data_IF_082956599646
#
_entry.id   IF_082956599646
#
_cell.length_a   1.000
_cell.length_b   1.000
_cell.length_c   1.000
_cell.angle_alpha   90.00
_cell.angle_beta   90.00
_cell.angle_gamma   90.00
#
_symmetry.space_group_name_H-M   'P 1'
#
loop_
_entity.id
_entity.type
_entity.pdbx_description
1 polymer ?
#
# COMPACT_ATOMS: atom_id res chain seq x y z
N UNK A 1 3.16 -3.13 9.75
CA UNK A 1 2.33 -3.95 8.58
C UNK A 1 0.83 -2.92 8.52
N UNK A 2 0.27 -2.71 7.07
CA UNK A 2 -0.41 -2.06 6.96
C UNK A 2 -1.56 -2.78 6.01
N UNK A 3 -3.09 -2.74 6.37
CA UNK A 3 -4.24 -3.65 5.64
C UNK A 3 -5.03 -2.17 5.62
N UNK A 4 -5.19 -2.24 4.04
CA UNK A 4 -6.02 -1.42 3.59
C UNK A 4 -7.47 -2.00 2.82
N UNK A 5 -8.91 -1.37 3.46
CA UNK A 5 -10.00 -1.96 3.13
C UNK A 5 -11.05 -0.68 2.16
N UNK A 6 -10.79 -1.21 0.78
CA UNK A 6 -11.70 -0.77 0.09
C UNK A 6 -13.27 -1.13 0.34
N UNK A 7 -13.95 -0.25 0.73
CA UNK A 7 -15.24 -0.58 0.88
C UNK A 7 -16.47 -0.17 -0.15
N UNK A 8 -16.91 -1.19 -1.14
CA UNK A 8 -17.82 -0.48 -2.18
C UNK A 8 -19.11 -0.22 -2.05
N UNK A 9 -19.75 -0.92 -0.70
CA UNK A 9 -21.29 -0.91 -0.50
C UNK A 9 -21.93 0.47 -0.32
N UNK A 10 -22.63 0.98 -0.93
CA UNK A 10 -23.40 1.84 -0.71
C UNK A 10 -24.40 2.00 0.66
N UNK A 11 -24.35 0.39 1.23
CA UNK A 11 -25.17 0.26 2.24
C UNK A 11 -24.48 0.45 3.89
N UNK A 12 -24.26 1.45 4.55
CA UNK A 12 -23.73 1.70 5.79
C UNK A 12 -23.42 0.58 6.98
N UNK A 13 -25.02 0.11 7.25
CA UNK A 13 -24.52 -1.10 7.89
C UNK A 13 -25.04 -2.58 6.99
N UNK A 14 -24.56 -2.39 5.96
CA UNK A 14 -24.54 -3.31 5.00
C UNK A 14 -23.77 -4.41 5.21
N UNK A 15 -24.16 -6.30 4.60
CA UNK A 15 -23.75 -7.51 4.99
C UNK A 15 -22.05 -7.37 4.23
N UNK A 16 -21.75 -6.53 3.16
CA UNK A 16 -20.54 -6.10 2.92
C UNK A 16 -19.47 -5.15 4.05
N UNK A 17 -20.14 -4.57 4.20
CA UNK A 17 -19.62 -3.78 5.57
C UNK A 17 -19.43 -4.47 6.99
N UNK A 18 -20.42 -5.32 7.41
CA UNK A 18 -19.95 -6.44 8.20
C UNK A 18 -18.85 -7.22 8.29
N UNK A 19 -19.12 -7.61 6.84
CA UNK A 19 -17.69 -8.58 6.40
C UNK A 19 -16.80 -8.27 6.62
N UNK A 20 -16.20 -7.14 5.84
CA UNK A 20 -15.31 -6.35 6.08
C UNK A 20 -15.17 -6.14 7.09
N UNK A 21 -15.95 -5.31 8.13
CA UNK A 21 -15.10 -4.81 9.48
C UNK A 21 -14.56 -6.01 10.35
N UNK A 22 -15.57 -7.23 10.04
CA UNK A 22 -14.59 -8.21 10.47
C UNK A 22 -13.43 -8.90 10.41
N UNK A 23 -13.42 -8.34 9.28
CA UNK A 23 -11.78 -8.68 8.55
C UNK A 23 -11.00 -7.77 9.16
N UNK A 24 -11.10 -6.92 9.20
CA UNK A 24 -10.43 -6.00 9.41
C UNK A 24 -9.92 -5.75 11.33
N UNK A 25 -11.20 -6.27 11.71
CA UNK A 25 -11.01 -5.76 13.22
C UNK A 25 -10.09 -7.08 13.78
N UNK A 26 -10.41 -8.35 12.87
CA UNK A 26 -9.31 -9.82 13.11
C UNK A 26 -8.06 -9.46 12.31
N UNK A 27 -7.71 -8.97 11.76
CA UNK A 27 -6.49 -7.86 11.09
C UNK A 27 -5.77 -7.38 12.24
N UNK A 28 -6.56 -6.28 12.92
CA UNK A 28 -6.43 -5.46 13.81
C UNK A 28 -5.65 -6.06 15.26
N UNK A 29 -6.65 -7.12 15.59
CA UNK A 29 -6.09 -7.81 17.25
C UNK A 29 -4.85 -8.80 16.71
N UNK A 30 -4.57 -9.03 15.31
CA UNK A 30 -3.20 -9.62 15.11
C UNK A 30 -1.77 -8.66 15.23
N UNK A 31 -2.62 -7.42 15.13
CA UNK A 31 -1.16 -6.58 15.31
C UNK A 31 -1.10 -5.26 13.79
N UNK A 32 -2.14 -5.64 13.20
CA UNK A 32 -2.13 -4.90 11.95
C UNK A 32 -2.44 -3.70 11.81
N UNK A 33 -1.78 -2.90 11.40
CA UNK A 33 -2.57 -1.11 11.40
C UNK A 33 -3.50 -1.48 10.12
N UNK A 34 -4.69 -1.06 10.79
CA UNK A 34 -5.87 -1.32 9.86
C UNK A 34 -6.41 0.38 9.05
N UNK A 35 -6.86 0.79 7.97
CA UNK A 35 -7.92 1.65 7.72
C UNK A 35 -8.50 1.01 6.13
N UNK A 36 -10.37 1.82 6.54
CA UNK A 36 -11.06 1.50 5.28
C UNK A 36 -11.48 3.01 4.92
N UNK A 37 -11.18 2.98 3.25
CA UNK A 37 -11.33 4.04 2.45
C UNK A 37 -13.28 3.39 2.12
N UNK A 38 -14.10 4.57 2.62
CA UNK A 38 -15.53 4.45 2.08
C UNK A 38 -16.03 4.83 0.68
N UNK A 39 -15.33 4.19 -0.37
CA UNK A 39 -15.21 4.64 -1.86
C UNK A 39 -16.38 5.01 -2.08
N UNK A 40 -17.34 4.57 -1.87
CA UNK A 40 -18.74 5.27 -2.21
C UNK A 40 -19.54 6.52 -1.43
N UNK A 41 -18.07 6.88 -0.88
CA UNK A 41 -17.94 8.67 -0.28
C UNK A 41 -17.20 8.99 -1.16
N UNK A 42 -16.26 8.98 -1.82
CA UNK A 42 -14.99 9.40 -2.38
C UNK A 42 -15.68 10.37 -3.96
N UNK A 43 -15.37 11.53 -3.99
CA UNK A 43 -15.00 12.15 -5.32
C UNK A 43 -14.03 11.37 -6.38
N UNK A 44 -14.81 10.23 -6.77
CA UNK A 44 -13.70 9.56 -7.77
C UNK A 44 -14.29 9.81 -9.49
N UNK A 45 -13.58 10.70 -10.32
CA UNK A 45 -14.00 10.45 -11.53
C UNK A 45 -13.99 9.47 -12.38
N UNK A 46 -14.69 8.83 -13.46
CA UNK A 46 -14.61 7.82 -14.04
C UNK A 46 -13.06 7.91 -15.21
N UNK A 47 -12.24 6.62 -15.30
CA UNK A 47 -11.22 6.71 -16.21
C UNK A 47 -11.73 7.37 -17.57
N UNK A 48 -11.37 8.08 -18.46
CA UNK A 48 -11.84 8.73 -19.84
C UNK A 48 -11.01 8.06 -20.63
N UNK A 49 -9.74 7.17 -20.41
CA UNK A 49 -9.41 6.68 -21.24
C UNK A 49 -8.51 8.00 -22.81
N UNK A 50 -8.05 8.76 -21.57
CA UNK A 50 -7.16 9.59 -22.38
C UNK A 50 -5.57 9.39 -22.59
N UNK A 51 -4.94 7.97 -22.16
CA UNK A 51 -4.00 7.98 -22.38
C UNK A 51 -2.69 8.44 -22.02
N UNK A 52 -2.82 9.82 -21.13
CA UNK A 52 -2.16 10.47 -20.31
C UNK A 52 -1.06 9.92 -19.26
N UNK A 53 -1.52 8.92 -18.64
CA UNK A 53 -0.72 8.25 -17.78
C UNK A 53 0.33 7.08 -18.68
N UNK A 54 0.17 6.74 -19.74
CA UNK A 54 0.97 6.05 -20.38
C UNK A 54 2.26 6.84 -20.64
N UNK A 55 2.74 7.95 -20.95
CA UNK A 55 3.70 8.72 -21.35
C UNK A 55 4.12 9.62 -19.59
N UNK A 56 3.10 9.69 -18.55
CA UNK A 56 3.21 10.57 -17.72
C UNK A 56 3.60 9.88 -16.41
N UNK A 57 2.74 9.01 -16.48
CA UNK A 57 3.23 8.17 -15.35
C UNK A 57 1.96 8.66 -14.13
N UNK A 58 1.22 9.63 -14.44
CA UNK A 58 0.38 10.13 -13.72
C UNK A 58 -1.02 9.95 -13.82
N UNK A 59 -2.01 10.17 -13.71
CA UNK A 59 -3.49 10.42 -14.25
C UNK A 59 -3.74 12.16 -14.19
N UNK A 60 -4.01 12.10 -14.82
CA UNK A 60 -4.25 14.38 -15.52
C UNK A 60 -5.21 14.45 -14.75
N UNK A 61 -6.01 13.46 -14.10
CA UNK A 61 -7.27 14.26 -13.64
C UNK A 61 -6.58 14.18 -11.63
N UNK A 62 -6.27 15.53 -11.52
CA UNK A 62 -6.03 15.73 -10.22
C UNK A 62 -7.12 16.57 -8.93
N UNK A 63 -7.99 16.99 -9.29
CA UNK A 63 -8.69 17.22 -8.50
C UNK A 63 -10.09 16.10 -8.25
N UNK A 64 -9.71 15.23 -7.26
CA UNK A 64 -10.22 14.11 -6.89
C UNK A 64 -10.04 13.15 -5.87
N UNK A 65 -10.29 12.87 -5.20
CA UNK A 65 -9.91 11.64 -3.83
C UNK A 65 -8.72 10.65 -4.85
N UNK A 66 -8.71 10.02 -5.89
CA UNK A 66 -7.52 9.09 -6.04
C UNK A 66 -6.37 10.35 -5.97
N UNK A 67 -5.63 10.98 -6.44
CA UNK A 67 -4.64 11.58 -6.47
C UNK A 67 -3.82 11.27 -4.64
N UNK A 68 -4.93 12.16 -4.04
CA UNK A 68 -4.50 12.77 -2.30
C UNK A 68 -4.79 11.88 -1.30
N UNK A 69 -5.71 10.62 -1.86
CA UNK A 69 -5.81 10.06 -0.51
C UNK A 69 -5.57 8.31 -1.33
N UNK A 70 -5.98 8.12 -2.29
CA UNK A 70 -5.78 6.15 -2.64
C UNK A 70 -4.98 6.00 -3.13
N UNK A 71 -4.43 6.65 -4.12
CA UNK A 71 -3.02 6.08 -4.70
C UNK A 71 -1.47 6.25 -3.51
N UNK A 72 -1.74 7.18 -2.91
CA UNK A 72 -0.84 6.79 -1.72
C UNK A 72 -0.79 5.61 -0.47
N UNK A 73 -2.90 5.59 -0.35
CA UNK A 73 -2.51 4.51 0.25
C UNK A 73 -2.47 3.18 -0.53
N UNK A 74 -2.96 3.09 -1.40
CA UNK A 74 -2.30 1.88 -2.40
C UNK A 74 -0.83 1.18 -2.66
N UNK A 75 -0.33 2.30 -2.33
CA UNK A 75 1.47 2.45 -2.81
C UNK A 75 2.26 1.52 -1.16
N UNK A 76 1.14 2.44 -0.13
CA UNK A 76 1.36 2.32 1.78
C UNK A 76 1.11 0.61 1.56
N UNK A 77 0.12 0.10 1.21
CA UNK A 77 -0.53 -1.03 1.53
C UNK A 77 0.40 -2.17 1.28
N UNK A 78 0.40 -2.91 2.44
CA UNK A 78 0.94 -4.55 2.23
C UNK A 78 -0.06 -5.36 2.30
N UNK A 79 -1.41 -4.88 2.48
CA UNK A 79 -2.36 -5.66 2.35
C UNK A 79 -3.71 -5.04 1.90
N UNK A 80 -4.33 -5.39 0.32
CA UNK A 80 -5.19 -4.54 -0.05
C UNK A 80 -6.58 -5.63 0.04
N UNK A 81 -7.76 -5.43 0.61
CA UNK A 81 -9.00 -5.70 0.89
C UNK A 81 -9.71 -4.98 -0.36
N UNK A 82 -10.55 -5.35 -1.03
CA UNK A 82 -11.42 -5.08 -1.79
C UNK A 82 -13.08 -5.85 -1.53
N UNK A 83 -13.82 -4.94 -1.22
CA UNK A 83 -15.14 -5.55 -0.98
C UNK A 83 -16.26 -4.76 -1.10
N UNK A 84 -17.12 -5.62 -2.04
CA UNK A 84 -17.76 -5.40 -2.75
C UNK A 84 -18.81 -6.37 -2.79
N UNK A 85 -20.29 -5.68 -2.99
CA UNK A 85 -21.50 -6.81 -3.46
C UNK A 85 -21.58 -6.89 -4.95
N UNK A 86 -22.41 -7.94 -5.05
CA UNK A 86 -22.55 -8.31 -6.75
C UNK A 86 -23.19 -7.35 -6.98
N UNK A 87 -22.94 -6.17 -7.87
CA UNK A 87 -24.43 -5.59 -9.03
C UNK A 87 -24.27 -6.28 -10.73
N UNK A 88 -25.62 -6.99 -10.93
CA UNK A 88 -25.30 -7.48 -12.26
C UNK A 88 -23.80 -7.97 -12.65
N UNK A 89 -23.96 -9.16 -11.66
CA UNK A 89 -22.67 -10.14 -11.89
C UNK A 89 -21.14 -9.34 -11.69
N UNK A 90 -20.74 -7.78 -11.46
CA UNK A 90 -19.76 -7.46 -11.12
C UNK A 90 -19.85 -6.80 -9.59
N UNK A 91 -18.42 -6.02 -9.98
CA UNK A 91 -18.68 -5.37 -8.46
C UNK A 91 -19.42 -4.01 -8.57
N UNK A 92 -19.60 -3.05 -7.74
CA UNK A 92 -20.19 -1.62 -7.65
C UNK A 92 -19.52 -1.12 -8.58
N UNK A 93 -20.29 0.10 -9.32
CA UNK A 93 -19.65 0.75 -10.12
C UNK A 93 -18.55 2.12 -9.40
N UNK A 94 -18.96 2.12 -8.55
CA UNK A 94 -18.01 2.85 -7.35
C UNK A 94 -16.58 2.17 -7.18
N UNK A 95 -16.48 1.52 -6.77
CA UNK A 95 -15.26 0.54 -6.75
C UNK A 95 -14.88 0.00 -8.44
N UNK A 96 -15.68 0.07 -9.77
CA UNK A 96 -15.03 -0.12 -10.90
C UNK A 96 -14.74 1.26 -11.20
N UNK A 97 -14.65 1.86 -10.50
CA UNK A 97 -14.45 3.82 -11.02
C UNK A 97 -13.02 4.13 -10.75
N UNK A 98 -12.86 3.44 -9.17
CA UNK A 98 -11.72 3.22 -8.90
C UNK A 98 -10.26 2.45 -9.19
N UNK A 99 -11.03 1.36 -9.93
CA UNK A 99 -10.32 0.38 -10.63
C UNK A 99 -9.85 0.84 -11.90
N UNK A 100 -10.65 1.54 -12.30
CA UNK A 100 -10.29 2.23 -14.05
C UNK A 100 -9.55 3.54 -13.42
N UNK A 101 -9.00 3.74 -12.65
CA UNK A 101 -8.31 4.82 -12.31
C UNK A 101 -6.97 4.59 -12.24
N UNK A 102 -6.57 3.39 -11.68
CA UNK A 102 -5.85 2.32 -11.80
C UNK A 102 -4.54 2.07 -12.96
N UNK A 103 -5.61 2.11 -14.13
CA UNK A 103 -4.86 2.30 -15.46
C UNK A 103 -3.57 3.25 -14.80
N UNK A 104 -3.22 4.52 -14.03
CA UNK A 104 -2.12 4.90 -13.79
C UNK A 104 -1.19 4.17 -13.28
N UNK A 105 -1.41 3.27 -12.55
CA UNK A 105 -0.17 2.10 -11.57
C UNK A 105 -0.29 1.55 -12.97
N UNK A 106 -1.26 0.77 -13.98
CA UNK A 106 -0.69 -0.36 -14.62
C UNK A 106 0.15 0.00 -15.74
N UNK A 107 0.05 1.57 -16.05
CA UNK A 107 0.95 1.85 -17.12
C UNK A 107 2.36 2.45 -16.05
N UNK A 108 2.45 2.71 -15.02
CA UNK A 108 4.13 2.48 -14.31
C UNK A 108 4.57 1.73 -14.75
N UNK A 109 3.74 0.35 -14.22
CA UNK A 109 4.35 -0.65 -14.14
C UNK A 109 4.87 -1.49 -15.94
N UNK A 110 3.80 -1.07 -16.61
CA UNK A 110 3.74 -2.00 -18.07
C UNK A 110 3.77 -1.23 -19.66
N UNK A 111 4.12 0.43 -19.25
CA UNK A 111 4.45 1.16 -20.12
C UNK A 111 5.62 1.76 -19.68
N UNK A 112 6.06 1.88 -18.54
CA UNK A 112 7.02 2.97 -17.95
C UNK A 112 8.51 1.96 -17.14
N UNK A 113 7.90 0.46 -17.18
CA UNK A 113 9.08 -0.43 -16.57
C UNK A 113 9.49 -0.27 -15.52
N UNK A 114 8.35 0.22 -14.53
CA UNK A 114 8.69 0.80 -13.10
C UNK A 114 8.30 -0.17 -11.97
N UNK A 115 9.19 -0.81 -11.06
CA UNK A 115 8.76 -1.99 -10.21
C UNK A 115 8.50 -1.20 -8.74
N UNK A 116 7.35 -1.41 -8.58
CA UNK A 116 6.88 -0.66 -6.76
C UNK A 116 7.95 -1.00 -6.15
N UNK A 117 7.80 -0.82 -5.27
CA UNK A 117 8.97 -1.29 -3.91
C UNK A 117 8.54 -2.43 -3.43
N UNK A 118 6.80 -2.25 -2.83
CA UNK A 118 5.61 -3.94 -2.11
C UNK A 118 5.60 -4.99 -3.61
N UNK A 119 6.35 -4.73 -4.50
CA UNK A 119 5.30 -5.72 -5.20
C UNK A 119 5.50 -7.00 -5.28
N UNK A 120 6.68 -7.15 -4.33
CA UNK A 120 6.78 -8.27 -4.86
C UNK A 120 6.49 -9.28 -3.33
N UNK A 121 5.82 -8.41 -2.20
CA UNK A 121 5.42 -9.04 -1.15
C UNK A 121 3.73 -8.57 -0.98
N UNK A 122 3.40 -7.41 -1.39
CA UNK A 122 2.43 -6.71 -1.21
C UNK A 122 0.97 -8.36 -1.60
N UNK A 123 -0.32 -8.24 -0.90
CA UNK A 123 -0.99 -9.18 -1.21
C UNK A 123 -2.42 -8.50 -1.35
N UNK A 124 -3.51 -8.96 -2.15
CA UNK A 124 -4.85 -8.30 -2.32
C UNK A 124 -5.54 -9.77 -2.43
N UNK A 125 -6.34 -9.34 -1.73
CA UNK A 125 -7.77 -10.48 -1.10
C UNK A 125 -9.37 -9.65 -1.29
N UNK A 126 -10.02 -10.73 -2.30
CA UNK A 126 -11.37 -10.53 -2.30
C UNK A 126 -12.86 -10.93 -1.12
N UNK A 127 -13.54 -9.74 -1.21
CA UNK A 127 -14.51 -9.56 0.10
C UNK A 127 -16.02 -9.34 -0.77
N UNK A 128 -16.78 -10.41 -1.36
CA UNK A 128 -18.07 -10.12 -1.87
C UNK A 128 -19.46 -11.21 -1.47
N UNK A 129 -20.06 -10.79 -1.88
CA UNK A 129 -21.64 -12.03 -1.87
C UNK A 129 -22.40 -10.89 -2.66
N UNK A 130 -23.40 -12.08 -3.08
CA UNK A 130 -24.30 -11.27 -3.67
C UNK A 130 -26.32 -12.71 -3.43
N UNK A 131 -27.05 -11.82 -3.70
CA UNK A 131 -28.29 -12.46 -3.59
C UNK A 131 -28.42 -13.73 -3.88
N UNK A 132 -28.34 -13.78 -5.40
CA UNK A 132 -29.02 -14.93 -6.29
C UNK A 132 -27.61 -16.51 -5.96
N UNK A 133 -28.31 -17.59 -6.29
CA UNK A 133 -27.88 -18.93 -6.62
C UNK A 133 -26.96 -19.51 -7.39
N UNK A 134 -26.80 -18.27 -8.56
CA UNK A 134 -25.87 -18.99 -9.76
C UNK A 134 -24.82 -19.45 -9.37
N UNK A 135 -24.34 -20.56 -10.16
CA UNK A 135 -23.08 -21.21 -10.08
C UNK A 135 -21.90 -19.84 -10.53
N UNK A 136 -22.28 -18.80 -11.42
CA UNK A 136 -21.40 -17.83 -12.12
C UNK A 136 -21.17 -17.15 -11.49
N UNK A 137 -21.61 -16.39 -10.40
CA UNK A 137 -22.26 -15.26 -9.76
C UNK A 137 -21.31 -14.45 -9.74
N UNK A 138 -19.93 -15.19 -9.25
CA UNK A 138 -18.72 -14.42 -8.91
C UNK A 138 -17.35 -14.54 -9.64
N UNK A 139 -17.95 -14.98 -11.00
CA UNK A 139 -16.52 -15.03 -11.92
C UNK A 139 -16.27 -13.72 -12.41
N UNK A 140 -16.98 -12.57 -13.04
CA UNK A 140 -17.02 -11.31 -13.43
C UNK A 140 -15.93 -10.64 -12.19
N UNK A 141 -16.56 -10.87 -11.02
CA UNK A 141 -15.64 -10.10 -9.57
C UNK A 141 -14.29 -10.45 -9.89
N UNK A 142 -14.46 -12.21 -9.86
CA UNK A 142 -12.84 -12.35 -9.52
C UNK A 142 -11.88 -12.01 -10.83
N UNK A 143 -12.29 -12.50 -12.08
CA UNK A 143 -11.24 -11.73 -13.12
C UNK A 143 -11.37 -10.32 -13.03
N UNK A 144 -12.28 -9.37 -12.55
CA UNK A 144 -12.08 -8.16 -12.13
C UNK A 144 -11.23 -7.59 -10.78
N UNK A 145 -11.08 -8.27 -10.19
CA UNK A 145 -10.57 -8.37 -8.56
C UNK A 145 -8.67 -8.53 -9.32
N UNK A 146 -8.57 -9.90 -9.90
CA UNK A 146 -7.42 -10.20 -10.33
C UNK A 146 -6.61 -9.02 -10.94
N UNK A 147 -7.16 -8.34 -11.86
CA UNK A 147 -6.50 -7.35 -12.94
C UNK A 147 -6.60 -6.56 -12.29
N UNK A 148 -7.14 -6.10 -10.91
CA UNK A 148 -6.74 -4.66 -10.08
C UNK A 148 -6.07 -4.69 -9.20
N UNK A 149 -5.76 -6.18 -8.62
CA UNK A 149 -4.54 -7.01 -7.65
C UNK A 149 -3.49 -6.48 -8.43
N UNK A 150 -3.12 -6.97 -9.61
CA UNK A 150 -1.80 -6.78 -10.46
C UNK A 150 -1.60 -5.23 -11.09
N UNK A 151 -2.43 -4.68 -11.46
CA UNK A 151 -2.20 -3.01 -11.75
C UNK A 151 -1.82 -2.27 -10.59
N UNK A 152 -2.08 -2.92 -9.82
CA UNK A 152 -1.79 -1.99 -7.77
C UNK A 152 -0.77 -2.67 -7.41
N UNK A 153 0.33 -3.54 -8.43
CA UNK A 153 1.25 -4.54 -7.85
C UNK A 153 1.09 -5.36 -6.72
N UNK A 154 -0.07 -5.77 -6.65
CA UNK A 154 -0.64 -7.32 -5.55
C UNK A 154 -0.72 -8.07 -6.11
N UNK A 155 -0.58 -9.49 -5.02
CA UNK A 155 -0.72 -10.92 -5.49
C UNK A 155 -2.00 -10.71 -5.80
N UNK A 156 -2.87 -11.70 -6.04
CA UNK A 156 -4.46 -12.19 -5.59
C UNK A 156 -4.50 -13.54 -4.93
N UNK A 157 -4.49 -13.47 -3.19
CA UNK A 157 -4.32 -14.45 -2.96
C UNK A 157 -5.91 -15.00 -2.09
N UNK A 158 -6.57 -14.90 -2.16
CA UNK A 158 -7.76 -15.63 -2.57
C UNK A 158 -8.92 -14.84 -2.32
N UNK A 159 -10.15 -15.23 -1.63
CA UNK A 159 -11.59 -14.39 -2.01
C UNK A 159 -12.44 -15.24 -0.70
N UNK A 160 -13.33 -14.28 -0.31
CA UNK A 160 -14.65 -15.19 1.02
C UNK A 160 -15.42 -14.48 -0.08
N UNK A 161 -16.26 -15.56 -0.41
CA UNK A 161 -17.69 -15.30 -1.20
C UNK A 161 -19.14 -15.70 -1.26
N UNK A 162 -20.06 -15.37 -0.44
CA UNK A 162 -21.31 -15.40 -0.50
C UNK A 162 -22.28 -15.49 -1.03
N UNK A 163 -23.01 -16.93 -1.25
CA UNK A 163 -24.24 -16.55 -2.01
C UNK A 163 -25.35 -16.41 -1.22
N UNK A 164 -26.49 -16.39 -1.68
CA UNK A 164 -27.82 -16.15 -0.79
C UNK A 164 -27.73 -14.89 0.34
N UNK A 165 -27.20 -13.97 0.20
CA UNK A 165 -27.30 -12.94 1.26
C UNK A 165 -27.60 -11.90 0.28
N UNK A 166 -29.08 -11.86 1.62
CA UNK A 166 -29.93 -10.65 0.97
C UNK A 166 -30.94 -9.95 1.70
N UNK A 167 -30.68 -10.33 2.85
CA UNK A 167 -31.58 -9.38 4.05
C UNK A 167 -30.28 -8.85 4.64
N UNK A 168 -30.95 -7.77 5.62
CA UNK A 168 -29.87 -6.68 6.39
C UNK A 168 -29.65 -7.98 7.70
N UNK A 169 -28.63 -7.99 8.05
CA UNK A 169 -27.86 -9.19 9.01
C UNK A 169 -27.75 -10.06 8.20
N UNK A 170 -27.86 -10.99 7.35
CA UNK A 170 -27.58 -12.48 7.07
C UNK A 170 -26.09 -12.42 7.51
N UNK A 171 -24.92 -11.63 6.64
CA UNK A 171 -23.54 -11.45 6.87
C UNK A 171 -23.27 -11.87 8.46
N UNK A 172 -23.70 -11.30 8.95
CA UNK A 172 -23.26 -11.71 10.89
C UNK A 172 -24.44 -12.96 11.34
N UNK A 173 -25.45 -13.48 10.84
CA UNK A 173 -25.90 -15.03 10.41
C UNK A 173 -25.51 -16.13 9.93
N UNK A 174 -24.41 -15.87 9.54
CA UNK A 174 -23.85 -16.76 8.76
C UNK A 174 -23.03 -17.58 9.39
N UNK A 175 -23.04 -18.94 9.22
CA UNK A 175 -22.88 -19.68 9.98
C UNK A 175 -21.15 -20.16 9.94
N UNK A 176 -20.76 -19.87 9.25
CA UNK A 176 -19.23 -20.23 9.13
C UNK A 176 -18.32 -18.62 9.04
N UNK A 177 -19.15 -17.52 8.98
CA UNK A 177 -18.62 -16.23 8.64
C UNK A 177 -17.03 -15.94 9.52
N UNK A 178 -17.69 -16.55 10.90
CA UNK A 178 -16.29 -15.42 11.78
C UNK A 178 -15.11 -17.08 11.50
N UNK A 179 -15.28 -18.27 11.59
CA UNK A 179 -14.48 -19.07 10.84
C UNK A 179 -13.22 -18.93 9.97
N UNK A 180 -14.15 -18.22 8.57
CA UNK A 180 -13.74 -18.39 7.55
C UNK A 180 -12.87 -16.88 7.35
N UNK A 181 -13.26 -15.41 8.24
CA UNK A 181 -12.30 -14.39 8.36
C UNK A 181 -11.03 -14.82 9.05
N UNK A 182 -11.09 -15.24 10.34
CA UNK A 182 -10.10 -15.83 10.87
C UNK A 182 -9.04 -16.67 10.52
N UNK A 183 -9.64 -17.82 9.59
CA UNK A 183 -8.77 -18.07 8.57
C UNK A 183 -8.05 -17.60 7.84
N UNK A 184 -8.67 -17.12 6.71
CA UNK A 184 -8.30 -15.89 5.50
C UNK A 184 -7.24 -14.88 5.92
N UNK A 185 -7.42 -14.31 7.53
CA UNK A 185 -6.63 -13.25 8.27
C UNK A 185 -5.22 -13.58 8.14
N UNK A 186 -5.66 -15.09 8.97
CA UNK A 186 -4.27 -15.67 9.48
C UNK A 186 -3.36 -16.18 8.18
N UNK A 187 -3.66 -17.04 7.48
CA UNK A 187 -3.33 -17.14 6.16
C UNK A 187 -2.87 -15.86 5.50
N UNK A 188 -3.06 -14.85 4.92
CA UNK A 188 -3.25 -13.54 4.46
C UNK A 188 -1.50 -13.02 5.22
N UNK A 189 -1.64 -12.71 6.33
CA UNK A 189 -1.02 -11.88 7.70
C UNK A 189 -0.16 -12.64 7.77
N UNK A 190 0.31 -13.89 7.96
CA UNK A 190 0.89 -15.28 8.38
C UNK A 190 2.80 -14.93 7.86
N UNK A 191 2.73 -14.28 6.38
CA UNK A 191 3.77 -14.27 5.65
C UNK A 191 4.52 -12.98 6.07
N UNK A 192 4.19 -12.00 6.75
CA UNK A 192 4.44 -10.96 6.75
C UNK A 192 4.72 -10.31 8.79
N UNK A 193 4.43 -11.52 9.19
CA UNK A 193 4.14 -11.07 10.52
C UNK A 193 5.71 -11.58 11.05
N UNK A 194 6.21 -10.60 11.91
CA UNK A 194 7.54 -10.84 12.88
C UNK A 194 8.49 -10.30 11.60
N UNK A 195 8.23 -9.41 10.67
CA UNK A 195 9.67 -8.83 9.99
C UNK A 195 9.89 -7.58 11.02
N UNK A 196 10.83 -7.26 10.93
CA UNK A 196 12.10 -6.43 11.30
C UNK A 196 11.35 -4.93 11.34
N UNK A 197 10.79 -4.37 11.90
CA UNK A 197 10.11 -3.19 12.22
C UNK A 197 11.71 -2.05 11.63
N UNK A 198 12.03 -1.57 10.74
CA UNK A 198 13.04 -0.52 10.41
C UNK A 198 12.41 0.63 9.89
N UNK A 199 12.90 1.39 10.61
CA UNK A 199 12.92 3.60 10.39
C UNK A 199 14.33 3.74 10.05
N UNK A 200 13.84 4.10 8.45
CA UNK A 200 15.07 4.98 8.27
C UNK A 200 14.40 6.71 8.34
N UNK A 201 15.55 7.29 9.12
CA UNK A 201 15.42 8.46 9.55
C UNK A 201 16.68 9.33 8.59
N UNK A 202 15.59 10.27 8.35
CA UNK A 202 16.45 11.49 7.68
C UNK A 202 15.87 12.87 8.37
N UNK A 203 16.54 14.34 8.07
CA UNK A 203 16.09 15.30 8.24
C UNK A 203 14.39 15.58 7.77
N UNK A 204 14.57 15.81 6.03
CA UNK A 204 13.55 15.95 5.07
C UNK A 204 13.08 15.37 4.73
N UNK A 205 12.85 14.07 5.17
CA UNK A 205 12.60 12.49 4.53
C UNK A 205 12.04 13.05 2.96
N UNK A 206 13.16 14.14 2.86
CA UNK A 206 12.61 14.00 0.68
C UNK A 206 13.65 13.14 0.08
N UNK A 207 14.74 12.39 0.71
CA UNK A 207 15.93 12.02 -0.62
C UNK A 207 16.39 10.57 0.44
N UNK A 208 17.04 10.87 0.83
CA UNK A 208 18.43 9.28 1.81
C UNK A 208 17.33 8.45 1.69
N UNK A 209 16.49 8.89 3.27
CA UNK A 209 15.42 7.90 3.64
C UNK A 209 14.34 7.25 2.54
N UNK A 210 14.24 8.30 2.14
CA UNK A 210 12.98 7.76 0.56
C UNK A 210 13.63 6.80 -0.21
N UNK A 211 15.25 6.84 -0.39
CA UNK A 211 15.76 5.94 -1.44
C UNK A 211 15.67 4.40 -0.61
N UNK A 212 16.27 4.41 0.77
CA UNK A 212 16.76 3.23 1.42
C UNK A 212 15.45 2.93 1.40
N UNK A 213 14.52 3.31 2.30
CA UNK A 213 13.03 2.94 2.35
C UNK A 213 12.66 1.82 1.13
N UNK A 214 13.09 2.57 -0.26
CA UNK A 214 11.94 1.77 -1.30
C UNK A 214 12.93 0.75 -1.74
N UNK A 215 14.82 0.78 -1.21
CA UNK A 215 15.38 -0.43 -1.69
C UNK A 215 14.96 -1.33 -1.06
N UNK A 216 15.05 -1.20 0.30
CA UNK A 216 14.39 -1.97 1.74
C UNK A 216 12.70 -2.67 1.68
N UNK A 217 12.22 -2.14 0.55
CA UNK A 217 11.07 -2.69 0.81
C UNK A 217 11.24 -3.67 -0.62
N UNK A 218 11.77 -3.40 -1.69
CA UNK A 218 11.80 -4.02 -2.74
C UNK A 218 13.23 -5.21 -2.66
N UNK A 219 14.27 -5.24 -1.79
CA UNK A 219 14.85 -6.12 -2.02
C UNK A 219 14.73 -7.25 -0.68
N UNK A 220 14.01 -6.50 0.31
CA UNK A 220 13.88 -7.49 1.46
C UNK A 220 12.26 -7.20 1.68
N UNK A 221 11.25 -6.67 1.72
CA UNK A 221 9.83 -6.78 2.25
C UNK A 221 9.14 -7.67 3.03
N UNK A 222 9.85 -9.06 2.26
CA UNK A 222 9.47 -9.80 3.33
C UNK A 222 10.01 -10.06 4.54
N UNK A 223 11.04 -9.79 4.88
CA UNK A 223 11.84 -9.75 6.14
C UNK A 223 11.87 -8.65 7.15
N UNK A 224 11.31 -7.29 6.15
CA UNK A 224 11.42 -6.05 6.76
C UNK A 224 10.00 -5.35 6.77
N UNK A 225 9.56 -4.53 7.78
CA UNK A 225 8.56 -3.95 8.33
C UNK A 225 9.04 -2.67 8.10
N UNK A 226 9.08 -1.56 6.94
CA UNK A 226 9.85 -0.06 6.25
C UNK A 226 8.77 0.93 6.74
N UNK A 227 9.80 1.86 7.61
CA UNK A 227 9.13 3.10 7.52
C UNK A 227 10.14 4.33 7.05
N UNK A 228 9.82 4.95 7.05
CA UNK A 228 10.34 6.53 6.66
C UNK A 228 9.80 7.62 7.53
N UNK A 229 11.14 8.89 7.84
CA UNK A 229 10.51 9.70 8.83
C UNK A 229 11.46 10.73 8.71
N UNK A 230 10.83 12.21 8.83
CA UNK A 230 11.49 13.39 9.37
C UNK A 230 11.27 14.30 10.12
N UNK A 231 12.29 14.59 10.51
CA UNK A 231 12.55 15.34 11.96
C UNK A 231 11.76 17.13 11.32
N UNK A 232 11.71 17.24 10.36
CA UNK A 232 11.49 18.56 9.68
C UNK A 232 11.48 17.99 7.99
N UNK A 233 10.12 17.71 7.91
CA UNK A 233 9.85 16.81 6.82
C UNK A 233 9.36 18.28 5.62
N UNK A 234 9.48 18.21 4.51
CA UNK A 234 9.04 18.49 3.34
C UNK A 234 7.52 18.11 2.78
N UNK A 235 7.23 19.10 2.21
CA UNK A 235 5.66 18.54 1.19
C UNK A 235 6.07 17.40 0.32
N UNK A 236 7.11 17.58 -0.42
CA UNK A 236 7.40 16.70 -1.61
C UNK A 236 8.59 15.97 -1.79
N UNK A 237 9.04 14.99 -2.09
CA UNK A 237 10.09 13.97 -2.01
C UNK A 237 11.07 15.03 -3.04
N UNK A 238 11.78 15.04 -3.14
CA UNK A 238 13.38 15.66 -4.23
C UNK A 238 13.08 15.06 -5.32
N UNK A 239 12.84 15.33 -6.47
CA UNK A 239 12.58 15.34 -7.62
C UNK A 239 13.67 14.50 -8.88
N UNK A 240 14.95 15.16 -8.05
CA UNK A 240 16.44 14.56 -8.63
C UNK A 240 16.48 13.04 -8.28
N UNK A 241 15.80 12.49 -6.92
CA UNK A 241 15.94 11.40 -6.44
C UNK A 241 14.87 10.67 -7.25
N UNK A 242 13.79 11.27 -7.55
CA UNK A 242 13.30 10.63 -8.33
C UNK A 242 13.45 10.09 -9.31
N UNK A 243 13.87 10.60 -10.36
CA UNK A 243 14.75 10.41 -11.48
C UNK A 243 15.75 9.48 -11.45
N UNK A 244 16.19 9.40 -10.48
CA UNK A 244 17.75 8.40 -10.41
C UNK A 244 17.10 6.97 -9.71
N UNK A 245 16.22 7.29 -8.97
CA UNK A 245 15.74 5.54 -8.96
C UNK A 245 14.85 5.39 -9.75
N UNK A 246 14.33 6.16 -10.31
CA UNK A 246 13.95 5.33 -11.88
C UNK A 246 14.75 4.92 -12.54
N UNK A 247 15.81 5.86 -12.76
CA UNK A 247 17.22 4.89 -13.88
C UNK A 247 17.20 3.64 -12.95
N UNK A 248 16.91 2.92 -11.91
CA UNK A 248 17.06 1.52 -11.36
C UNK A 248 15.57 0.77 -11.49
N UNK A 249 14.82 1.91 -12.36
CA UNK A 249 13.44 1.20 -12.58
C UNK A 249 12.65 0.91 -11.18
N UNK A 250 13.11 1.80 -10.31
CA UNK A 250 12.03 1.79 -8.74
C UNK A 250 11.12 2.79 -9.06
N UNK A 251 10.11 2.40 -8.73
CA UNK A 251 8.84 3.49 -8.58
C UNK A 251 8.60 3.99 -7.38
N UNK A 252 9.13 5.47 -7.36
CA UNK A 252 8.68 6.39 -6.19
C UNK A 252 7.28 7.38 -6.16
N UNK A 253 6.46 7.05 -7.25
CA UNK A 253 5.08 7.73 -7.05
C UNK A 253 4.53 7.18 -5.89
N UNK A 254 3.80 8.60 -5.92
CA UNK A 254 3.14 8.48 -4.33
C UNK A 254 3.29 8.34 -3.17
N UNK A 255 4.59 8.69 -3.01
CA UNK A 255 5.70 8.60 -1.68
C UNK A 255 5.59 10.14 -1.38
N UNK A 256 5.42 10.37 0.00
CA UNK A 256 5.19 11.31 0.96
C UNK A 256 5.97 11.40 1.95
N UNK A 257 6.56 13.08 2.04
CA UNK A 257 7.48 12.65 3.41
C UNK A 257 5.86 12.50 5.01
N UNK A 258 6.85 12.19 5.58
CA UNK A 258 6.48 12.25 7.02
C UNK A 258 7.50 12.73 8.14
N UNK A 259 6.32 13.28 9.38
CA UNK A 259 7.32 12.86 10.48
C UNK A 259 7.74 12.05 11.67
N UNK A 260 9.28 12.07 12.21
CA UNK A 260 9.32 10.83 13.29
C UNK A 260 8.27 10.66 13.77
N UNK A 261 7.53 11.84 14.31
CA UNK A 261 6.92 11.87 15.54
C UNK A 261 4.99 10.97 15.32
N UNK A 262 5.10 11.33 14.08
CA UNK A 262 3.71 10.37 13.24
C UNK A 262 3.97 9.25 12.40
N UNK A 263 5.17 9.10 12.42
CA UNK A 263 5.44 7.74 12.50
C UNK A 263 5.56 6.95 13.39
N UNK A 264 6.40 6.98 14.35
CA UNK A 264 6.68 6.40 15.67
C UNK A 264 5.37 6.23 16.50
N UNK A 265 4.75 7.55 16.44
CA UNK A 265 3.15 7.15 16.91
C UNK A 265 2.32 5.46 16.25
N UNK A 266 2.38 5.61 14.88
CA UNK A 266 2.01 4.80 14.48
C UNK A 266 2.65 2.81 14.82
N UNK A 267 3.97 2.80 14.84
CA UNK A 267 4.68 1.50 14.76
C UNK A 267 5.67 1.50 15.53
N UNK A 268 6.28 0.98 16.66
CA UNK A 268 7.63 1.33 17.10
C UNK A 268 8.52 0.82 16.00
N UNK A 269 9.84 1.25 15.99
CA UNK A 269 10.62 0.37 15.18
C UNK A 269 11.68 -0.86 16.20
N UNK A 270 12.11 -1.42 15.49
CA UNK A 270 13.20 -2.15 16.58
C UNK A 270 14.18 -2.15 15.96
N UNK A 271 14.80 -1.30 14.86
CA UNK A 271 15.96 -0.72 14.17
C UNK A 271 15.72 1.05 13.94
N UNK A 272 16.63 1.53 13.92
CA UNK A 272 16.76 3.05 13.54
C UNK A 272 17.58 2.83 12.55
N UNK A 273 17.47 3.82 11.41
CA UNK A 273 18.55 3.62 11.06
C UNK A 273 18.80 5.56 10.25
N UNK A 274 19.57 6.32 11.31
CA UNK A 274 19.91 8.05 10.35
C UNK A 274 20.60 7.88 9.27
N UNK A 275 20.56 8.69 8.87
CA UNK A 275 21.45 8.83 7.73
C UNK A 275 22.12 10.52 7.91
N UNK A 276 23.15 10.57 8.72
CA UNK A 276 24.05 11.85 9.16
C UNK A 276 23.44 12.94 9.04
N UNK A 277 22.40 13.39 10.12
CA UNK A 277 21.55 14.37 10.28
C UNK A 277 22.00 15.26 11.68
N UNK A 278 22.65 14.90 12.36
CA UNK A 278 23.49 14.97 13.40
C UNK A 278 22.08 15.46 14.51
N UNK A 279 20.94 15.09 14.06
CA UNK A 279 19.64 15.38 15.03
C UNK A 279 19.57 14.32 16.11
N UNK A 280 18.54 14.82 16.85
CA UNK A 280 18.44 13.88 18.16
C UNK A 280 17.30 12.98 17.62
N UNK A 281 17.39 11.84 17.02
CA UNK A 281 16.19 10.99 17.06
C UNK A 281 15.09 10.79 18.01
N UNK A 282 14.08 10.94 17.84
CA UNK A 282 13.65 10.45 19.35
C UNK A 282 13.95 9.46 19.84
N UNK A 283 14.06 8.83 20.88
CA UNK A 283 14.23 8.09 22.23
C UNK A 283 13.05 7.00 22.20
N UNK A 284 13.58 5.98 21.16
CA UNK A 284 12.57 5.13 20.84
C UNK A 284 13.24 3.45 21.81
N UNK A 285 12.71 3.26 23.33
CA UNK A 285 12.68 2.29 24.00
C UNK A 285 13.08 1.50 23.12
N UNK A 286 14.05 0.49 23.32
CA UNK A 286 14.58 -1.15 22.92
C UNK A 286 14.88 -0.89 21.39
N UNK A 287 14.63 0.36 20.93
CA UNK A 287 15.01 0.29 19.36
C UNK A 287 16.83 0.46 19.13
N UNK A 288 17.27 -0.32 18.16
CA UNK A 288 19.00 -0.15 17.87
C UNK A 288 18.91 1.18 17.31
N UNK A 289 20.15 1.97 17.23
CA UNK A 289 19.87 2.62 16.41
C UNK A 289 21.81 2.63 15.49
N UNK A 290 21.42 2.78 14.21
CA UNK A 290 22.47 2.86 13.64
C UNK A 290 23.00 3.58 12.89
N UNK A 291 23.82 4.61 12.53
CA UNK A 291 24.26 6.02 11.60
C UNK A 291 24.96 5.43 10.26
N UNK A 292 24.70 5.83 9.39
CA UNK A 292 25.09 4.94 7.99
C UNK A 292 26.19 6.44 7.48
N UNK A 293 26.22 7.55 8.55
CA UNK A 293 26.85 8.52 7.85
C UNK A 293 27.29 9.17 6.70
N UNK A 294 25.99 9.11 5.82
CA UNK A 294 25.85 9.62 4.66
C UNK A 294 25.87 11.23 4.28
N UNK A 295 26.57 11.86 3.33
CA UNK A 295 27.12 13.06 2.48
C UNK A 295 25.06 13.48 2.32
N UNK A 296 24.97 14.63 2.49
CA UNK A 296 24.24 15.75 2.33
C UNK A 296 23.80 15.64 0.44
N UNK A 297 23.04 15.08 -0.12
CA UNK A 297 23.02 15.37 -1.80
C UNK A 297 22.35 16.74 -2.05
N UNK A 298 22.12 17.80 -1.33
CA UNK A 298 21.09 18.76 -1.27
C UNK A 298 21.88 19.78 -2.23
N UNK A 299 21.42 20.79 -2.78
CA UNK A 299 22.21 21.21 -3.94
C UNK A 299 23.59 20.37 -4.69
N UNK A 300 23.91 19.31 -4.73
CA UNK A 300 24.39 18.82 -5.42
C UNK A 300 24.35 18.15 -6.62
N UNK A 301 25.01 17.66 -7.66
CA UNK A 301 25.14 17.13 -9.05
C UNK A 301 24.16 16.11 -8.82
N UNK A 302 23.61 15.84 -10.09
CA UNK A 302 22.98 14.69 -10.30
C UNK A 302 23.82 13.38 -9.95
N UNK A 303 25.11 13.68 -10.75
CA UNK A 303 26.07 12.33 -10.48
C UNK A 303 26.12 11.64 -9.23
N UNK A 304 26.22 13.16 -8.23
CA UNK A 304 26.23 12.63 -6.58
C UNK A 304 25.53 11.97 -6.04
N UNK A 305 24.22 12.48 -6.65
CA UNK A 305 22.95 12.02 -5.97
C UNK A 305 23.05 10.29 -6.60
N UNK A 306 23.33 9.76 -7.81
CA UNK A 306 23.84 8.41 -8.51
C UNK A 306 24.51 7.73 -7.29
N UNK A 307 25.56 8.31 -6.87
CA UNK A 307 26.86 7.94 -5.70
C UNK A 307 26.03 7.69 -4.76
N UNK A 308 25.45 8.25 -4.13
CA UNK A 308 24.50 8.42 -2.67
C UNK A 308 23.46 7.21 -2.75
N UNK A 309 22.87 6.88 -3.79
CA UNK A 309 22.03 6.05 -4.31
C UNK A 309 22.65 4.55 -4.44
N UNK A 310 23.50 4.91 -5.04
CA UNK A 310 24.57 2.99 -5.12
C UNK A 310 25.09 3.09 -3.53
N UNK A 311 25.26 3.85 -2.70
CA UNK A 311 26.01 3.45 -1.64
C UNK A 311 24.63 2.78 -0.85
N UNK A 312 23.72 3.84 -1.05
CA UNK A 312 22.00 3.61 0.10
C UNK A 312 21.75 1.90 -0.50
N UNK A 313 21.95 1.89 -2.07
CA UNK A 313 21.13 0.32 -1.88
C UNK A 313 22.64 -0.72 -1.60
N UNK A 314 23.61 -0.36 -1.18
CA UNK A 314 24.63 -1.47 -1.17
C UNK A 314 24.31 -1.48 0.51
N UNK A 315 24.33 -0.46 1.41
CA UNK A 315 23.89 -0.54 2.71
C UNK A 315 22.80 -1.71 3.14
N UNK A 316 21.59 -0.93 2.38
CA UNK A 316 20.75 -1.43 2.74
C UNK A 316 20.52 -3.28 2.36
N UNK A 317 21.44 -3.78 1.09
CA UNK A 317 21.51 -5.22 0.87
C UNK A 317 22.85 -5.46 2.33
N UNK A 318 23.66 -4.97 2.91
CA UNK A 318 23.63 -5.42 3.88
C UNK A 318 22.97 -5.42 5.14
N UNK A 319 22.46 -4.79 5.26
CA UNK A 319 21.38 -4.63 6.66
C UNK A 319 20.51 -5.68 6.25
N UNK A 320 19.81 -5.95 5.15
CA UNK A 320 19.26 -7.55 4.80
C UNK A 320 19.75 -8.79 5.01
N UNK A 321 21.09 -8.88 4.77
CA UNK A 321 21.91 -9.80 5.10
C UNK A 321 22.40 -10.47 6.18
N UNK A 322 22.39 -9.57 6.99
CA UNK A 322 22.35 -9.50 8.45
C UNK A 322 21.26 -10.54 9.14
#
# INVERSE_FOLDING_TARGET
>A
MFVLGLQGSPRKKGNTNFLLSAFMSTADRLGARTHIVDVVKKNIRPCIGCGYCEKNGYCITKDDDMKHEIYPLLREADVILMASPVYFYNVTAQIKALIDRTQALWSRKYKLNLTDPARNYRRGFLLSLGATRGKNLFEGVHLTAQYFFDAVGAGYNGSLTYWQIEEPGDMEKHPTVIKDVEKAVADLLKPLQNRKKVLFACRENACRSQMAGAFAQLLGGDKLDVMTGGSIPTDEINPVMVEVMQEKGVDMAYRQPRSLEATISVLQPDEIITMGCGEECPLVPGARIQDWDLPDPAGKSIDFMREIRDEIETKVKDLIGK
#
